data_IF_067589617937
#
_entry.id   IF_067589617937
#
_cell.length_a   1.000
_cell.length_b   1.000
_cell.length_c   1.000
_cell.angle_alpha   90.00
_cell.angle_beta   90.00
_cell.angle_gamma   90.00
#
_symmetry.space_group_name_H-M   'P 1'
#
loop_
_entity.id
_entity.type
_entity.pdbx_description
1 polymer ?
#
# COMPACT_ATOMS: atom_id res chain seq x y z
N UNK A 1 3.23 -9.72 -9.73
CA UNK A 1 2.76 -8.35 -9.20
C UNK A 1 3.33 -7.83 -8.28
N UNK A 2 3.77 -8.44 -7.41
CA UNK A 2 3.57 -8.13 -5.55
C UNK A 2 4.70 -7.70 -5.80
N UNK A 3 5.91 -8.23 -7.00
CA UNK A 3 7.64 -7.54 -6.71
C UNK A 3 7.32 -6.23 -8.07
N UNK A 4 6.56 -6.06 -8.42
CA UNK A 4 6.49 -4.68 -9.45
C UNK A 4 6.22 -3.29 -8.43
N UNK A 5 6.71 -2.20 -9.59
CA UNK A 5 6.30 -0.84 -8.65
C UNK A 5 4.85 -0.81 -8.76
N UNK A 6 3.95 -1.80 -9.18
CA UNK A 6 2.53 -1.75 -8.52
C UNK A 6 1.60 -2.27 -7.78
N UNK A 7 3.35 -3.54 -7.05
CA UNK A 7 2.62 -3.88 -5.94
C UNK A 7 3.12 -3.49 -4.75
N UNK A 8 3.53 -4.52 -4.29
CA UNK A 8 4.36 -4.05 -2.98
C UNK A 8 5.54 -3.57 -3.02
N UNK A 9 6.42 -3.58 -3.50
CA UNK A 9 7.80 -3.84 -3.98
C UNK A 9 8.64 -2.48 -3.95
N UNK A 10 8.28 -1.06 -3.34
CA UNK A 10 8.57 -0.08 -2.97
C UNK A 10 9.15 -0.18 -1.20
N UNK A 11 8.55 -1.68 -0.78
CA UNK A 11 9.49 -1.92 0.52
C UNK A 11 10.60 -2.33 0.39
N UNK A 12 11.66 -2.01 0.75
CA UNK A 12 13.31 -2.06 0.82
C UNK A 12 13.05 -3.60 1.21
N UNK A 13 12.56 -3.94 2.24
CA UNK A 13 12.44 -4.87 2.98
C UNK A 13 11.94 -6.35 2.37
N UNK A 14 11.62 -5.76 1.27
CA UNK A 14 11.43 -7.28 0.31
C UNK A 14 13.01 -7.47 -0.84
N UNK A 15 13.74 -6.86 -0.87
CA UNK A 15 14.97 -6.92 -1.42
C UNK A 15 15.81 -7.67 -0.80
N UNK A 16 16.55 -8.69 -1.37
CA UNK A 16 17.89 -9.45 -1.16
C UNK A 16 18.85 -7.95 -0.73
N UNK A 17 19.44 -7.99 0.46
CA UNK A 17 20.64 -7.66 0.61
C UNK A 17 21.52 -7.95 0.83
N UNK A 18 22.82 -6.78 0.55
CA UNK A 18 24.14 -7.51 0.25
C UNK A 18 24.62 -7.36 2.25
N UNK A 19 24.16 -6.65 2.79
CA UNK A 19 24.64 -6.11 4.32
C UNK A 19 23.33 -5.59 5.17
N UNK A 20 24.09 -5.58 6.15
CA UNK A 20 22.40 -5.15 6.99
C UNK A 20 22.76 -3.76 6.82
N UNK A 21 21.53 -3.14 6.69
CA UNK A 21 20.44 -1.91 6.39
C UNK A 21 19.50 -1.78 7.65
N UNK A 22 19.57 -0.02 7.74
CA UNK A 22 18.62 0.64 8.52
C UNK A 22 17.15 1.11 7.62
N UNK A 23 16.16 0.79 8.13
CA UNK A 23 15.01 0.76 7.29
C UNK A 23 13.91 1.64 7.84
N UNK A 24 12.90 1.96 7.13
CA UNK A 24 11.54 2.70 8.10
C UNK A 24 10.96 2.12 8.22
N UNK A 25 10.45 0.69 7.70
CA UNK A 25 9.32 -0.20 8.23
C UNK A 25 10.70 -1.47 7.58
N UNK A 26 9.58 -2.73 8.78
CA UNK A 26 10.10 -3.40 8.65
C UNK A 26 8.83 -4.24 8.46
N UNK A 27 8.83 -6.15 7.88
CA UNK A 27 8.03 -7.35 8.15
C UNK A 27 8.68 -8.31 8.55
N UNK A 28 7.52 -8.90 9.55
CA UNK A 28 7.77 -9.79 10.48
C UNK A 28 9.53 -9.37 11.69
N UNK A 29 9.27 -8.59 11.80
CA UNK A 29 9.88 -7.85 13.30
C UNK A 29 10.23 -8.50 14.29
N UNK A 30 11.09 -8.47 14.72
CA UNK A 30 11.42 -8.86 16.62
C UNK A 30 11.74 -7.37 17.03
N UNK A 31 10.84 -7.39 18.06
CA UNK A 31 11.15 -6.21 19.11
C UNK A 31 11.82 -6.15 20.32
N UNK A 32 12.62 -5.39 20.55
CA UNK A 32 13.52 -5.16 22.11
C UNK A 32 12.47 -4.83 22.75
N UNK A 33 12.43 -5.35 24.01
CA UNK A 33 11.10 -5.24 25.31
C UNK A 33 10.99 -4.34 25.67
N UNK A 34 12.46 -3.88 25.42
CA UNK A 34 12.24 -2.06 26.03
C UNK A 34 11.81 -0.82 25.47
N UNK A 35 12.38 -1.10 24.20
CA UNK A 35 11.37 -0.58 22.98
C UNK A 35 9.76 -0.43 23.02
N UNK A 36 9.29 -1.58 23.63
CA UNK A 36 7.92 -2.00 23.59
C UNK A 36 7.38 -1.13 24.54
N UNK A 37 8.59 -1.28 25.72
CA UNK A 37 8.04 -0.23 27.17
C UNK A 37 7.78 0.86 27.00
N UNK A 38 8.53 1.94 26.03
CA UNK A 38 8.58 2.81 25.90
C UNK A 38 7.72 3.50 24.62
N UNK A 39 6.85 2.98 23.95
CA UNK A 39 6.66 3.69 22.90
C UNK A 39 5.21 2.77 22.62
N UNK A 40 4.52 1.85 23.81
CA UNK A 40 4.29 0.55 23.96
C UNK A 40 3.66 -0.19 23.09
N UNK A 41 2.47 -1.03 22.45
CA UNK A 41 2.16 -2.13 21.68
C UNK A 41 1.98 -1.77 20.40
N UNK A 42 0.95 -2.42 20.00
CA UNK A 42 0.64 -1.75 18.16
C UNK A 42 -1.02 -1.30 18.96
N UNK A 43 -1.67 -0.20 17.90
CA UNK A 43 -2.88 0.35 17.94
C UNK A 43 -3.52 -0.30 17.42
N UNK A 44 -4.71 -1.26 18.68
CA UNK A 44 -5.47 -2.01 18.29
C UNK A 44 -6.55 -1.52 17.38
N UNK A 45 -7.07 -0.33 17.60
CA UNK A 45 -8.05 0.30 16.60
C UNK A 45 -7.77 0.10 14.89
N UNK A 46 -6.25 -0.13 14.80
CA UNK A 46 -6.06 -0.30 13.33
C UNK A 46 -5.70 -2.03 12.77
N UNK A 47 -6.64 -2.46 12.05
CA UNK A 47 -7.06 -3.81 11.51
C UNK A 47 -5.99 -3.79 10.92
N UNK A 48 -5.41 -3.12 9.94
CA UNK A 48 -4.20 -3.23 8.74
C UNK A 48 -3.37 -1.74 9.33
N UNK A 49 -2.04 -1.51 8.44
CA UNK A 49 -1.39 -0.50 9.00
C UNK A 49 -0.68 -0.05 10.54
N UNK A 50 -0.65 -0.94 11.08
CA UNK A 50 -0.77 -0.96 12.77
C UNK A 50 1.01 -1.32 12.39
N UNK A 51 1.15 -2.06 11.27
CA UNK A 51 2.55 -2.07 11.58
C UNK A 51 3.66 -0.60 11.32
N UNK A 52 2.84 -0.19 10.39
CA UNK A 52 3.38 1.56 9.91
C UNK A 52 2.94 2.68 10.93
N UNK A 53 2.45 2.59 11.84
CA UNK A 53 2.08 3.21 12.91
C UNK A 53 2.89 3.29 13.65
N UNK A 54 3.01 1.84 14.37
CA UNK A 54 3.75 1.70 15.28
C UNK A 54 5.55 1.79 15.10
N UNK A 55 5.92 1.65 13.67
CA UNK A 55 6.85 1.56 13.14
C UNK A 55 7.39 3.17 13.30
N UNK A 56 6.51 4.21 13.20
CA UNK A 56 6.71 5.41 13.11
C UNK A 56 6.37 5.95 14.51
N UNK A 57 6.51 5.00 15.59
CA UNK A 57 6.38 5.85 17.04
C UNK A 57 8.11 5.20 17.69
N UNK A 58 8.26 4.34 16.49
CA UNK A 58 10.04 3.80 17.13
C UNK A 58 10.16 4.79 16.18
N UNK A 59 10.35 4.89 15.47
CA UNK A 59 11.47 6.07 14.92
C UNK A 59 11.18 7.75 15.70
N UNK A 60 10.09 7.97 15.64
CA UNK A 60 10.06 9.61 16.81
C UNK A 60 10.32 9.29 18.26
N UNK A 61 10.21 7.93 18.60
CA UNK A 61 11.26 7.74 20.31
C UNK A 61 12.75 7.42 19.53
N UNK A 62 13.62 7.91 18.63
CA UNK A 62 14.95 7.63 18.10
C UNK A 62 15.74 6.38 17.84
N UNK A 63 14.63 5.29 18.22
CA UNK A 63 15.21 3.94 17.46
C UNK A 63 15.15 3.75 15.95
N UNK A 64 16.21 2.76 16.52
CA UNK A 64 16.55 2.68 14.12
C UNK A 64 16.10 1.22 14.19
N UNK A 65 15.69 0.75 12.80
CA UNK A 65 14.79 -0.88 12.79
C UNK A 65 16.00 -1.45 11.94
N UNK A 66 16.79 -2.35 12.02
CA UNK A 66 17.90 -3.04 11.42
C UNK A 66 17.78 -4.06 10.53
N UNK A 67 17.03 -4.27 9.16
CA UNK A 67 16.94 -5.95 8.18
C UNK A 67 18.24 -5.96 8.06
N UNK A 68 18.81 -7.25 8.49
CA UNK A 68 19.51 -8.29 8.55
C UNK A 68 19.94 -9.22 7.23
N UNK A 69 20.33 -9.46 6.42
CA UNK A 69 20.59 -10.72 5.63
C UNK A 69 20.27 -12.31 5.39
N UNK A 70 20.79 -12.17 6.85
CA UNK A 70 20.76 -13.45 7.84
C UNK A 70 19.24 -13.84 8.03
N UNK A 71 18.50 -13.08 8.15
CA UNK A 71 17.17 -13.26 8.32
C UNK A 71 16.00 -13.28 7.58
N UNK A 72 15.76 -14.48 7.01
CA UNK A 72 15.02 -14.72 5.96
C UNK A 72 13.68 -15.08 6.19
N UNK A 73 12.43 -14.98 5.83
CA UNK A 73 11.16 -14.99 6.31
C UNK A 73 10.24 -15.31 4.48
N UNK A 74 9.95 -16.39 4.57
CA UNK A 74 9.01 -16.51 3.73
C UNK A 74 7.24 -16.44 3.93
N UNK A 75 6.73 -15.48 3.00
CA UNK A 75 5.18 -15.31 2.95
C UNK A 75 4.68 -15.96 1.61
N UNK A 76 3.44 -16.19 2.45
CA UNK A 76 2.65 -17.34 1.22
C UNK A 76 1.84 -16.16 0.19
N UNK A 77 2.17 -15.72 -0.94
CA UNK A 77 1.31 -15.02 -1.73
C UNK A 77 0.11 -15.55 -2.00
N UNK A 78 -1.21 -14.60 -2.49
CA UNK A 78 -2.38 -14.85 -2.88
C UNK A 78 -2.07 -15.78 -4.01
N UNK A 79 -2.66 -16.58 -4.56
CA UNK A 79 -3.25 -17.18 -5.76
C UNK A 79 -4.03 -16.95 -6.53
N UNK A 80 -5.37 -16.22 -5.96
CA UNK A 80 -6.49 -16.16 -6.53
C UNK A 80 -6.64 -14.19 -6.60
N UNK A 81 -7.25 -14.61 -7.84
CA UNK A 81 -7.55 -12.57 -8.38
C UNK A 81 -8.16 -12.12 -7.21
N UNK A 82 -9.22 -12.51 -6.65
CA UNK A 82 -10.30 -12.12 -6.07
C UNK A 82 -9.75 -11.60 -4.70
N UNK A 83 -8.84 -12.87 -4.21
CA UNK A 83 -7.93 -12.59 -2.94
C UNK A 83 -7.50 -11.00 -3.10
N UNK A 84 -6.71 -11.03 -4.44
CA UNK A 84 -5.58 -10.26 -4.07
C UNK A 84 -6.72 -8.58 -4.82
N UNK A 85 -7.95 -8.46 -5.36
CA UNK A 85 -8.60 -7.80 -5.47
C UNK A 85 -9.09 -6.90 -3.99
N UNK A 86 -9.53 -7.91 -3.30
CA UNK A 86 -10.09 -7.76 -1.27
C UNK A 86 -8.98 -7.13 -0.93
N UNK A 87 -7.78 -7.68 -0.99
CA UNK A 87 -6.73 -7.29 -0.01
C UNK A 87 -6.23 -5.98 -0.57
N UNK A 88 -5.90 -5.61 -1.92
CA UNK A 88 -5.98 -3.99 -2.33
C UNK A 88 -6.73 -2.93 -1.92
N UNK A 89 -7.97 -3.09 -2.33
CA UNK A 89 -9.41 -2.75 -1.67
C UNK A 89 -9.15 -2.30 0.06
N UNK A 90 -9.09 -3.51 0.66
CA UNK A 90 -8.79 -3.57 2.28
C UNK A 90 -7.51 -2.30 2.35
N UNK A 91 -6.16 -2.57 1.84
CA UNK A 91 -5.11 -1.68 2.24
C UNK A 91 -5.64 -0.28 1.59
N UNK A 92 -6.34 -0.05 0.84
CA UNK A 92 -6.81 1.45 0.67
C UNK A 92 -7.30 1.94 1.67
N UNK A 93 -8.74 0.89 1.86
CA UNK A 93 -9.44 1.86 3.02
C UNK A 93 -8.55 1.61 4.31
N UNK A 94 -8.21 0.87 4.85
CA UNK A 94 -7.03 1.19 6.17
C UNK A 94 -6.37 2.30 5.96
N UNK A 95 -5.43 2.96 4.55
CA UNK A 95 -4.63 3.70 4.56
C UNK A 95 -5.60 4.76 4.65
N UNK A 96 -6.90 4.98 4.31
CA UNK A 96 -7.41 6.27 4.10
C UNK A 96 -8.49 6.26 5.86
N UNK A 97 -8.13 5.65 6.95
CA UNK A 97 -8.69 5.23 7.69
C UNK A 97 -7.19 5.99 8.53
N UNK A 98 -6.39 5.37 8.32
CA UNK A 98 -5.28 5.54 9.24
C UNK A 98 -4.52 6.71 9.26
N UNK A 99 -5.09 7.82 7.89
CA UNK A 99 -4.96 9.20 7.53
C UNK A 99 -5.06 10.33 8.99
N UNK A 100 -6.50 9.60 9.34
CA UNK A 100 -7.16 10.07 10.44
C UNK A 100 -6.47 10.44 11.99
N UNK A 101 -5.55 9.05 12.06
CA UNK A 101 -4.41 8.70 13.26
C UNK A 101 -3.30 8.93 13.05
N UNK A 102 -3.09 8.74 12.22
CA UNK A 102 -1.34 9.22 12.05
C UNK A 102 -0.91 9.09 10.59
N UNK A 103 -0.99 10.38 10.10
CA UNK A 103 -1.07 11.01 9.11
C UNK A 103 0.72 10.65 8.87
N UNK A 104 1.51 11.18 9.85
CA UNK A 104 3.55 10.85 9.53
C UNK A 104 3.83 9.56 9.03
N UNK A 105 2.46 8.41 9.31
CA UNK A 105 2.83 7.37 9.61
C UNK A 105 3.09 6.64 7.46
N UNK A 106 2.15 7.65 7.02
CA UNK A 106 2.15 7.36 5.62
C UNK A 106 2.77 7.93 4.39
N UNK A 107 3.36 7.02 3.38
CA UNK A 107 4.17 7.91 2.22
C UNK A 107 2.96 8.92 1.52
N UNK A 108 3.64 9.26 0.76
CA UNK A 108 2.59 10.14 -0.78
C UNK A 108 2.69 8.84 -1.38
N UNK A 109 3.70 7.79 -1.43
CA UNK A 109 3.14 6.82 -2.55
C UNK A 109 2.04 5.69 -2.08
N UNK A 110 1.30 5.65 -1.12
CA UNK A 110 0.05 5.09 -0.66
C UNK A 110 -1.41 6.01 -1.08
N UNK A 111 -1.06 7.06 -1.62
CA UNK A 111 -1.67 7.94 -2.37
C UNK A 111 -2.44 7.59 -3.65
N UNK A 112 -1.22 7.28 -4.50
CA UNK A 112 -0.80 7.33 -5.74
C UNK A 112 -2.11 6.75 -6.34
N UNK A 113 -2.76 5.30 -6.18
CA UNK A 113 -4.30 4.77 -6.16
C UNK A 113 -5.40 5.75 -6.52
N UNK A 114 -5.04 6.20 -5.07
CA UNK A 114 -6.18 7.30 -4.77
C UNK A 114 -6.37 8.50 -6.03
N UNK A 115 -5.15 9.05 -5.79
CA UNK A 115 -4.87 10.25 -6.95
C UNK A 115 -4.97 9.66 -8.31
N UNK A 116 -4.85 8.15 -8.81
CA UNK A 116 -5.28 7.73 -10.30
C UNK A 116 -7.07 7.57 -10.36
N UNK A 117 -7.33 7.34 -9.68
CA UNK A 117 -8.78 7.30 -9.58
C UNK A 117 -9.33 8.56 -9.63
N UNK A 118 -9.25 9.33 -8.60
CA UNK A 118 -9.60 10.71 -8.40
C UNK A 118 -9.08 11.35 -10.05
N UNK A 119 -8.13 11.45 -10.91
CA UNK A 119 -7.97 11.78 -11.97
C UNK A 119 -9.40 11.34 -13.45
N UNK A 120 -8.96 9.89 -12.93
CA UNK A 120 -9.78 9.02 -13.63
C UNK A 120 -11.35 9.64 -13.96
N UNK A 121 -11.76 9.85 -12.65
CA UNK A 121 -12.98 10.44 -12.17
C UNK A 121 -13.42 11.68 -12.90
N UNK A 122 -12.46 12.37 -12.63
CA UNK A 122 -12.15 13.73 -13.24
C UNK A 122 -12.48 13.84 -14.48
N UNK A 123 -11.02 13.32 -15.55
CA UNK A 123 -10.99 13.32 -16.61
C UNK A 123 -12.22 12.40 -17.32
N UNK A 124 -12.92 11.43 -16.55
CA UNK A 124 -14.13 10.98 -17.29
C UNK A 124 -15.18 11.98 -17.32
N UNK A 125 -15.13 12.54 -16.47
CA UNK A 125 -16.80 14.07 -16.49
C UNK A 125 -16.33 15.05 -17.61
N UNK A 126 -14.81 15.36 -17.63
CA UNK A 126 -14.45 16.34 -18.73
C UNK A 126 -14.68 15.62 -19.98
N UNK A 127 -14.66 14.27 -20.16
CA UNK A 127 -15.40 13.85 -21.79
C UNK A 127 -16.32 14.08 -21.80
N UNK A 128 -17.07 13.53 -20.41
CA UNK A 128 -18.67 14.13 -21.04
C UNK A 128 -18.98 14.95 -21.57
N UNK A 129 -18.08 16.59 -20.99
CA UNK A 129 -18.64 17.59 -21.11
C UNK A 129 -17.99 18.61 -22.89
N UNK A 130 -17.52 17.00 -23.02
CA UNK A 130 -16.95 17.72 -24.40
C UNK A 130 -15.63 17.84 -24.63
N UNK A 131 -14.66 17.65 -23.19
CA UNK A 131 -13.25 17.73 -23.69
C UNK A 131 -12.84 15.93 -23.58
N UNK A 132 -12.84 15.17 -24.21
CA UNK A 132 -12.39 13.96 -24.04
C UNK A 132 -10.78 13.46 -23.97
N UNK A 133 -10.10 14.53 -24.68
CA UNK A 133 -8.14 14.81 -24.81
C UNK A 133 -7.79 14.17 -23.43
N UNK A 134 -8.16 15.08 -21.97
CA UNK A 134 -7.40 14.67 -20.92
C UNK A 134 -7.65 13.17 -20.64
N UNK A 135 -8.66 12.17 -20.80
CA UNK A 135 -9.09 11.35 -20.27
C UNK A 135 -8.13 10.66 -21.72
N UNK A 136 -7.86 10.81 -22.67
CA UNK A 136 -6.87 10.03 -23.77
C UNK A 136 -5.20 10.14 -23.32
N UNK A 137 -5.12 11.34 -22.66
CA UNK A 137 -3.45 11.82 -22.27
C UNK A 137 -3.37 10.80 -20.88
N UNK A 138 -4.60 10.84 -20.02
CA UNK A 138 -4.12 10.13 -18.61
C UNK A 138 -4.11 8.62 -19.12
N UNK A 139 -5.20 8.09 -19.96
CA UNK A 139 -5.22 6.18 -20.23
C UNK A 139 -3.99 6.01 -21.11
N UNK A 140 -3.27 7.36 -22.07
CA UNK A 140 -1.78 6.75 -22.63
C UNK A 140 -0.92 6.98 -21.54
N UNK A 141 -0.23 7.75 -20.95
CA UNK A 141 0.09 8.03 -19.98
C UNK A 141 0.17 6.59 -18.86
N UNK A 142 -0.67 6.43 -18.25
CA UNK A 142 -1.28 5.25 -17.71
C UNK A 142 -0.57 4.03 -18.28
N UNK A 143 -1.07 3.48 -19.33
CA UNK A 143 -0.94 2.57 -20.47
C UNK A 143 0.85 2.24 -20.79
N UNK A 144 0.85 3.39 -20.91
CA UNK A 144 3.49 3.25 -21.34
C UNK A 144 3.76 2.65 -19.56
N UNK A 145 3.01 3.51 -18.50
CA UNK A 145 3.75 3.04 -17.38
C UNK A 145 3.49 1.60 -16.98
N UNK A 146 1.81 1.44 -17.53
CA UNK A 146 1.97 -0.22 -17.27
C UNK A 146 2.13 -1.33 -17.64
N UNK A 147 2.68 -0.98 -19.32
CA UNK A 147 3.44 -1.61 -20.44
C UNK A 147 4.71 -1.84 -20.01
N UNK A 148 5.24 -0.79 -19.21
CA UNK A 148 6.80 -1.14 -18.78
C UNK A 148 7.01 -1.80 -17.58
N UNK A 149 6.24 -1.70 -17.02
CA UNK A 149 6.19 -2.64 -15.79
C UNK A 149 6.02 -4.12 -16.07
N UNK A 150 4.58 -4.18 -16.57
CA UNK A 150 4.85 -5.67 -17.25
C UNK A 150 5.77 -6.15 -17.90
N UNK A 151 6.56 -5.43 -18.77
CA UNK A 151 7.34 -5.83 -19.59
C UNK A 151 8.80 -6.31 -18.48
N UNK A 152 8.70 -5.02 -17.53
CA UNK A 152 10.15 -5.30 -16.37
C UNK A 152 9.86 -6.67 -15.43
N UNK A 153 8.83 -6.75 -15.33
CA UNK A 153 8.35 -8.36 -14.73
C UNK A 153 8.86 -9.48 -15.34
N UNK A 154 8.30 -9.06 -17.22
CA UNK A 154 8.84 -10.07 -17.65
C UNK A 154 10.42 -10.67 -18.11
N UNK A 155 11.12 -9.47 -18.05
CA UNK A 155 12.69 -10.02 -17.81
C UNK A 155 13.09 -10.16 -16.47
N UNK A 156 12.82 -10.74 -15.18
CA UNK A 156 12.71 -11.30 -14.28
C UNK A 156 12.98 -12.75 -14.18
N UNK A 157 13.70 -13.03 -13.62
CA UNK A 157 14.20 -14.86 -13.28
C UNK A 157 13.05 -15.94 -13.42
N UNK A 158 12.32 -16.97 -13.96
CA UNK A 158 11.23 -17.65 -13.58
C UNK A 158 9.83 -17.27 -13.94
N UNK A 159 9.82 -16.56 -15.32
CA UNK A 159 9.06 -15.88 -16.44
C UNK A 159 8.02 -17.00 -16.68
N UNK A 160 6.47 -16.76 -16.08
CA UNK A 160 5.23 -17.62 -16.10
C UNK A 160 4.22 -16.71 -17.41
N UNK A 161 4.02 -17.92 -18.18
CA UNK A 161 3.34 -17.32 -19.72
C UNK A 161 2.19 -16.56 -19.27
N UNK A 162 1.57 -16.71 -17.81
CA UNK A 162 0.51 -15.68 -17.23
C UNK A 162 0.74 -14.15 -17.05
N UNK A 163 2.19 -13.92 -16.68
CA UNK A 163 2.68 -12.45 -17.07
C UNK A 163 1.63 -11.82 -17.86
N UNK A 164 1.29 -12.57 -19.12
CA UNK A 164 0.44 -11.26 -20.53
C UNK A 164 -0.75 -11.31 -19.71
N UNK A 165 -1.03 -10.78 -18.69
CA UNK A 165 -2.28 -10.93 -17.65
C UNK A 165 -2.13 -9.85 -17.12
N UNK A 166 -1.25 -9.20 -16.80
CA UNK A 166 -0.27 -8.52 -15.87
C UNK A 166 -1.04 -7.08 -16.17
N UNK A 167 -1.02 -6.44 -17.56
CA UNK A 167 -1.55 -5.19 -18.15
C UNK A 167 -3.27 -4.96 -17.62
N UNK A 168 -3.31 -5.85 -17.38
CA UNK A 168 -5.37 -5.86 -16.83
C UNK A 168 -5.10 -6.07 -15.67
N UNK A 169 -4.35 -6.78 -14.60
CA UNK A 169 -4.24 -7.02 -13.59
C UNK A 169 -4.13 -6.04 -12.62
N UNK A 170 -3.17 -4.84 -13.07
CA UNK A 170 -2.25 -3.51 -12.01
C UNK A 170 -3.60 -2.45 -12.14
N UNK A 171 -3.77 -1.99 -13.78
CA UNK A 171 -5.34 -1.49 -13.34
C UNK A 171 -6.40 -1.65 -12.64
N UNK A 172 -6.83 -3.12 -12.48
CA UNK A 172 -7.63 -3.33 -11.45
C UNK A 172 -7.42 -3.23 -9.70
N UNK A 173 -6.32 -3.86 -9.95
CA UNK A 173 -5.48 -3.59 -8.38
C UNK A 173 -5.26 -2.34 -7.87
N UNK A 174 -5.19 -1.18 -8.87
CA UNK A 174 -4.83 0.37 -8.82
C UNK A 174 -6.69 0.28 -8.68
N UNK A 175 -7.15 0.97 -8.75
CA UNK A 175 -8.73 1.10 -9.03
C UNK A 175 -9.26 0.67 -7.54
N UNK A 176 -8.74 -0.93 -7.57
CA UNK A 176 -9.71 -1.15 -5.93
C UNK A 176 -8.78 -0.74 -4.71
N UNK A 177 -7.48 -0.40 -5.11
CA UNK A 177 -7.33 0.22 -4.05
C UNK A 177 -7.77 1.99 -3.56
N UNK A 178 -7.59 2.54 -4.61
CA UNK A 178 -8.12 3.69 -4.97
C UNK A 178 -9.57 3.93 -4.08
N UNK A 179 -10.47 3.01 -4.31
CA UNK A 179 -11.39 3.13 -4.11
C UNK A 179 -12.01 2.76 -2.69
N UNK A 180 -10.62 2.05 -2.34
CA UNK A 180 -10.50 1.82 -0.92
C UNK A 180 -10.12 2.67 0.00
N UNK A 181 -9.80 3.54 -0.61
CA UNK A 181 -8.68 4.83 0.32
C UNK A 181 -10.53 5.78 -0.11
N UNK A 182 -11.33 6.14 -0.93
CA UNK A 182 -12.32 6.99 -0.92
C UNK A 182 -13.28 6.39 0.23
N UNK A 183 -13.24 5.27 0.34
CA UNK A 183 -14.58 4.70 1.34
C UNK A 183 -14.08 4.46 2.91
N UNK A 184 -12.08 4.30 2.71
CA UNK A 184 -12.16 4.39 4.08
C UNK A 184 -12.11 6.16 4.48
N UNK A 185 -11.65 7.05 3.96
CA UNK A 185 -11.74 8.48 3.90
C UNK A 185 -13.62 8.60 4.28
N UNK A 186 -14.56 8.81 3.22
CA UNK A 186 -15.84 8.71 3.62
C UNK A 186 -16.13 8.28 5.41
N UNK A 187 -15.48 6.96 5.59
CA UNK A 187 -16.08 6.20 6.81
C UNK A 187 -15.40 6.89 8.23
N UNK A 188 -14.15 7.81 7.98
CA UNK A 188 -12.90 8.29 9.00
C UNK A 188 -14.61 8.55 10.24
N UNK A 189 -15.74 9.75 10.27
CA UNK A 189 -16.42 9.97 11.26
C UNK A 189 -17.15 9.01 12.16
N UNK A 190 -17.60 7.99 11.52
CA UNK A 190 -18.19 7.00 11.49
C UNK A 190 -17.65 5.76 12.98
N UNK A 191 -16.45 5.53 12.06
CA UNK A 191 -14.99 4.91 12.32
C UNK A 191 -14.28 5.26 13.85
N UNK A 192 -14.22 6.86 14.35
CA UNK A 192 -13.91 7.30 15.12
C UNK A 192 -15.18 7.30 16.35
N UNK A 193 -16.30 7.42 15.75
CA UNK A 193 -17.41 7.44 16.98
C UNK A 193 -17.29 5.87 17.61
N UNK A 194 -16.99 5.02 16.85
CA UNK A 194 -17.13 3.59 16.98
C UNK A 194 -15.73 3.11 18.16
N UNK A 195 -14.29 4.24 17.56
CA UNK A 195 -13.50 3.57 18.62
C UNK A 195 -13.75 4.68 19.66
N UNK A 196 -14.07 5.78 19.97
CA UNK A 196 -15.01 6.35 21.19
C UNK A 196 -15.64 5.95 22.06
N UNK A 197 -16.17 5.10 21.00
CA UNK A 197 -17.64 4.48 22.33
C UNK A 197 -17.09 2.78 22.89
N UNK A 198 -15.79 2.44 22.11
CA UNK A 198 -15.38 1.12 22.48
C UNK A 198 -14.43 1.28 23.51
N UNK A 199 -13.66 2.38 23.75
CA UNK A 199 -12.26 3.23 24.51
C UNK A 199 -13.31 3.66 25.58
N UNK A 200 -14.42 3.88 25.83
CA UNK A 200 -15.58 4.19 27.29
C UNK A 200 -16.10 3.08 27.49
N UNK A 201 -15.44 1.42 28.02
CA UNK A 201 -15.81 0.47 28.38
C UNK A 201 -14.60 0.27 29.35
#
# INVERSE_FOLDING_TARGET
>A
AEDSLFGSSVASYRRPLAQKEYLDSLFHAAYRREVIAKVGGFNENLGRTEDNEFHYRIRMAGYKMCCCPDIISYQHSRNDLHGMIRQKYSNGRWIGLTLSECPGCLSYFHFAPFLFVMALLGCSVLAFLGLPLFLYILLIIYGMFDIVNAVGCCTMKNVQPQFVFLPFIFPLLHVAYGIGTIVGLIQIPSWRKKIKNSGAK
#
